data_IF_550171325525
#
_entry.id   IF_550171325525
#
_cell.length_a   1.000
_cell.length_b   1.000
_cell.length_c   1.000
_cell.angle_alpha   90.00
_cell.angle_beta   90.00
_cell.angle_gamma   90.00
#
_symmetry.space_group_name_H-M   'P 1'
#
loop_
_entity.id
_entity.type
_entity.pdbx_description
1 polymer ?
#
# COMPACT_ATOMS: atom_id res chain seq x y z
N UNK A 1 74.24 -23.90 11.88
CA UNK A 1 73.02 -23.31 10.43
C UNK A 1 72.83 -21.67 11.39
N UNK A 2 73.32 -20.62 10.19
CA UNK A 2 73.49 -19.41 10.05
C UNK A 2 72.38 -18.95 9.55
N UNK A 3 72.12 -17.72 11.08
CA UNK A 3 70.94 -16.83 11.14
C UNK A 3 71.30 -15.62 10.39
N UNK A 4 70.50 -15.75 9.64
CA UNK A 4 70.60 -14.54 7.99
C UNK A 4 70.11 -13.40 8.78
N UNK A 5 70.61 -12.06 9.38
CA UNK A 5 70.38 -11.24 9.32
C UNK A 5 69.85 -10.48 7.88
N UNK A 6 68.96 -10.14 7.80
CA UNK A 6 68.24 -9.38 6.41
C UNK A 6 69.01 -8.22 6.62
N UNK A 7 69.44 -7.45 5.86
CA UNK A 7 70.42 -6.24 5.60
C UNK A 7 69.32 -5.57 4.92
N UNK A 8 69.13 -4.42 4.47
CA UNK A 8 68.54 -3.39 4.23
C UNK A 8 69.55 -2.25 3.85
N UNK A 9 69.77 -2.17 2.36
CA UNK A 9 71.30 -1.62 1.62
C UNK A 9 70.15 -0.25 1.24
N UNK A 10 70.90 0.94 2.03
CA UNK A 10 70.82 2.60 1.58
C UNK A 10 72.18 3.15 1.45
N UNK A 11 72.26 3.19 -0.30
CA UNK A 11 73.55 4.05 -0.63
C UNK A 11 74.84 2.81 -0.31
N UNK A 12 74.49 1.68 -0.46
CA UNK A 12 76.28 1.14 -0.77
C UNK A 12 76.85 0.76 0.76
N UNK A 13 76.05 0.65 1.62
CA UNK A 13 76.81 0.62 3.07
C UNK A 13 75.59 -0.14 3.66
N UNK A 14 76.17 -0.95 4.85
CA UNK A 14 75.55 -1.84 5.51
C UNK A 14 74.80 -1.22 6.39
N UNK A 15 73.68 -0.99 6.78
CA UNK A 15 72.46 0.04 7.88
C UNK A 15 72.13 -1.20 9.04
N UNK A 16 73.39 -1.10 9.88
CA UNK A 16 72.65 -1.68 10.92
C UNK A 16 71.62 -1.09 11.93
N UNK A 17 70.74 -1.29 11.34
CA UNK A 17 69.54 -1.06 11.81
C UNK A 17 69.25 -0.73 13.73
N UNK A 18 69.53 0.02 14.30
CA UNK A 18 69.76 0.29 15.86
C UNK A 18 68.55 0.36 16.29
N UNK A 19 68.19 -0.60 17.59
CA UNK A 19 67.03 -0.86 18.21
C UNK A 19 66.00 0.53 18.24
N UNK A 20 66.73 1.53 18.51
CA UNK A 20 65.88 2.72 18.04
C UNK A 20 65.14 2.85 16.99
N UNK A 21 65.64 2.65 15.91
CA UNK A 21 65.10 2.94 14.65
C UNK A 21 64.00 2.07 14.21
N UNK A 22 64.57 0.77 14.94
CA UNK A 22 63.02 -0.45 14.98
C UNK A 22 61.73 -0.35 15.42
N UNK A 23 62.19 0.60 16.62
CA UNK A 23 60.89 1.06 17.41
C UNK A 23 60.44 1.98 17.12
N UNK A 24 60.93 2.88 16.76
CA UNK A 24 61.01 4.16 16.31
C UNK A 24 59.73 3.95 14.90
N UNK A 25 59.91 3.22 14.07
CA UNK A 25 58.85 2.45 13.26
C UNK A 25 57.75 1.44 13.67
N UNK A 26 57.92 1.11 14.53
CA UNK A 26 56.98 0.20 15.23
C UNK A 26 55.70 1.33 16.32
N UNK A 27 56.55 2.47 16.61
CA UNK A 27 56.07 3.43 17.07
C UNK A 27 55.06 4.41 15.72
N UNK A 28 55.92 4.60 14.84
CA UNK A 28 55.18 5.68 13.92
C UNK A 28 53.83 4.55 13.28
N UNK A 29 53.86 3.17 13.07
CA UNK A 29 52.95 2.60 12.78
C UNK A 29 51.63 2.32 13.53
N UNK A 30 52.39 2.28 14.96
CA UNK A 30 50.88 2.36 16.09
C UNK A 30 50.39 3.41 15.98
N UNK A 31 51.08 4.56 15.93
CA UNK A 31 50.43 6.25 15.97
C UNK A 31 49.61 5.97 14.38
N UNK A 32 49.87 5.86 13.52
CA UNK A 32 49.49 5.70 12.52
C UNK A 32 47.98 5.10 11.95
N UNK A 33 47.91 4.09 13.02
CA UNK A 33 46.69 3.30 13.31
C UNK A 33 45.85 3.80 14.16
N UNK A 34 46.25 4.49 15.37
CA UNK A 34 45.68 5.37 16.19
C UNK A 34 44.71 6.08 15.66
N UNK A 35 45.62 6.89 14.82
CA UNK A 35 44.98 8.33 13.87
C UNK A 35 44.15 7.57 13.14
N UNK A 36 43.93 6.48 12.50
CA UNK A 36 43.17 6.24 11.99
C UNK A 36 42.05 5.37 12.54
N UNK A 37 42.28 5.14 13.51
CA UNK A 37 41.05 4.56 14.47
C UNK A 37 40.20 5.84 14.89
N UNK A 38 40.87 6.96 15.17
CA UNK A 38 40.12 8.45 15.79
C UNK A 38 39.17 9.17 14.34
N UNK A 39 39.75 9.15 13.17
CA UNK A 39 39.51 9.65 12.48
C UNK A 39 37.95 8.71 12.18
N UNK A 40 37.96 7.65 12.38
CA UNK A 40 36.91 6.50 12.00
C UNK A 40 35.44 7.11 13.31
N UNK A 41 36.15 6.76 14.85
CA UNK A 41 34.90 7.12 15.44
C UNK A 41 34.75 8.77 15.37
N UNK A 42 35.32 9.76 14.77
CA UNK A 42 34.81 10.81 14.93
C UNK A 42 33.50 10.91 13.47
N UNK A 43 33.72 10.59 12.79
CA UNK A 43 32.94 10.67 11.16
C UNK A 43 31.63 9.33 11.56
N UNK A 44 31.66 8.55 12.77
CA UNK A 44 30.77 8.01 13.12
C UNK A 44 29.67 8.84 14.11
N UNK A 45 30.18 9.69 15.14
CA UNK A 45 29.92 10.87 16.09
C UNK A 45 29.16 11.82 15.20
N UNK A 46 29.70 12.11 13.73
CA UNK A 46 29.58 13.53 13.38
C UNK A 46 28.36 12.85 12.43
N UNK A 47 27.58 11.39 12.06
CA UNK A 47 26.68 11.03 11.59
C UNK A 47 25.58 10.49 12.24
N UNK A 48 25.76 10.85 13.93
CA UNK A 48 25.31 10.10 14.89
C UNK A 48 23.59 11.66 15.05
N UNK A 49 23.92 12.30 14.98
CA UNK A 49 22.58 13.26 14.64
C UNK A 49 22.42 13.70 13.75
N UNK A 50 22.60 13.60 12.10
CA UNK A 50 21.44 13.25 11.40
C UNK A 50 20.54 12.14 11.07
N UNK A 51 21.30 11.34 12.01
CA UNK A 51 20.61 9.78 11.92
C UNK A 51 19.51 9.91 12.84
N UNK A 52 19.73 10.55 13.94
CA UNK A 52 18.90 10.69 15.10
C UNK A 52 18.09 11.23 14.65
N UNK A 53 18.12 12.55 14.00
CA UNK A 53 17.00 13.47 13.33
C UNK A 53 16.23 12.82 12.08
N UNK A 54 16.59 11.76 11.22
CA UNK A 54 15.70 11.31 10.75
C UNK A 54 15.06 10.12 10.92
N UNK A 55 15.56 9.33 12.20
CA UNK A 55 14.25 8.51 12.91
C UNK A 55 13.58 9.49 13.68
N UNK A 56 13.13 10.70 13.97
CA UNK A 56 12.61 11.40 14.53
C UNK A 56 11.65 12.06 13.55
N UNK A 57 12.30 12.48 12.66
CA UNK A 57 10.88 13.09 11.27
C UNK A 57 10.33 11.57 10.78
N UNK A 58 11.02 10.61 10.68
CA UNK A 58 10.02 9.57 10.31
C UNK A 58 9.10 9.11 11.30
N UNK A 59 9.68 8.83 12.38
CA UNK A 59 8.54 8.86 13.79
C UNK A 59 7.13 9.71 13.42
N UNK A 60 7.63 10.82 13.55
CA UNK A 60 6.69 12.03 13.36
C UNK A 60 5.48 12.23 12.02
N UNK A 61 6.44 11.81 10.58
CA UNK A 61 5.72 11.41 9.26
C UNK A 61 4.51 10.13 9.47
N UNK A 62 4.94 9.42 10.15
CA UNK A 62 3.99 8.17 10.47
C UNK A 62 3.28 8.48 11.28
N UNK A 63 3.61 9.59 12.31
CA UNK A 63 2.57 9.55 13.24
C UNK A 63 1.41 10.74 12.60
N UNK A 64 1.99 11.64 11.66
CA UNK A 64 0.93 12.41 11.03
C UNK A 64 0.27 11.74 9.92
N UNK A 65 1.00 10.95 9.23
CA UNK A 65 0.38 10.24 8.33
C UNK A 65 -0.46 9.50 8.54
N UNK A 66 0.06 8.36 9.28
CA UNK A 66 -0.96 7.02 9.56
C UNK A 66 -1.63 6.80 11.12
N UNK A 67 -1.21 7.98 11.76
CA UNK A 67 -1.87 7.97 13.10
C UNK A 67 -3.07 8.06 13.73
N UNK A 68 -3.96 8.05 12.37
CA UNK A 68 -5.92 7.90 12.83
C UNK A 68 -6.22 7.45 11.34
N UNK A 69 -5.80 6.26 10.98
CA UNK A 69 -6.25 5.55 9.39
C UNK A 69 -7.82 5.14 9.86
N UNK A 70 -8.10 5.01 10.74
CA UNK A 70 -9.24 4.67 11.23
C UNK A 70 -10.50 5.98 11.44
N UNK A 71 -9.94 7.22 11.71
CA UNK A 71 -10.86 8.21 11.18
C UNK A 71 -11.36 8.77 10.13
N UNK A 72 -10.30 7.91 9.14
CA UNK A 72 -10.90 8.13 7.49
C UNK A 72 -12.01 7.35 7.41
N UNK A 73 -13.37 7.54 7.23
CA UNK A 73 -14.13 6.93 6.80
C UNK A 73 -13.67 6.23 5.66
N UNK A 74 -13.08 6.75 4.20
CA UNK A 74 -13.10 6.34 3.01
C UNK A 74 -12.44 4.99 3.58
N UNK A 75 -11.19 5.50 3.71
CA UNK A 75 -10.23 4.08 4.08
C UNK A 75 -10.89 2.94 4.95
N UNK A 76 -11.40 3.33 6.49
CA UNK A 76 -11.90 2.21 7.19
C UNK A 76 -13.10 1.57 6.40
N UNK A 77 -14.13 2.17 5.74
CA UNK A 77 -14.96 1.40 5.03
C UNK A 77 -14.39 0.64 3.91
N UNK A 78 -13.51 0.86 2.84
CA UNK A 78 -12.85 0.11 2.01
C UNK A 78 -12.36 -1.05 2.64
N UNK A 79 -11.51 -1.06 4.00
CA UNK A 79 -10.97 -2.34 4.84
C UNK A 79 -12.24 -3.31 5.88
N UNK A 80 -13.20 -2.55 5.71
CA UNK A 80 -14.06 -3.17 6.38
C UNK A 80 -14.53 -4.04 5.75
N UNK A 81 -14.78 -3.85 4.60
CA UNK A 81 -15.34 -4.45 3.07
C UNK A 81 -14.28 -5.18 2.26
N UNK A 82 -13.38 -5.02 2.53
CA UNK A 82 -12.13 -6.15 2.46
C UNK A 82 -12.39 -7.85 3.18
N UNK A 83 -12.81 -8.88 2.57
CA UNK A 83 -12.87 -10.02 3.40
C UNK A 83 -12.01 -10.63 4.04
N UNK A 84 -10.54 -9.82 4.04
CA UNK A 84 -9.38 -10.49 4.81
C UNK A 84 -9.21 -9.96 5.83
N UNK A 85 -9.63 -8.35 5.67
CA UNK A 85 -9.49 -7.67 7.11
C UNK A 85 -10.83 -7.64 7.92
N UNK A 86 -11.95 -7.25 7.34
CA UNK A 86 -13.16 -6.49 8.17
C UNK A 86 -12.71 -6.03 9.24
N UNK A 87 -13.65 -6.43 10.55
CA UNK A 87 -13.32 -6.04 11.80
C UNK A 87 -12.12 -6.00 12.43
N UNK A 88 -11.14 -7.01 12.06
CA UNK A 88 -9.88 -6.96 12.39
C UNK A 88 -9.04 -6.07 12.29
N UNK A 89 -9.04 -5.06 11.54
CA UNK A 89 -8.39 -3.93 10.96
C UNK A 89 -8.20 -3.13 11.96
N UNK A 90 -9.63 -2.84 12.61
CA UNK A 90 -9.79 -1.68 13.35
C UNK A 90 -9.63 -2.23 14.90
N UNK A 91 -8.77 -1.05 15.97
CA UNK A 91 -8.31 -1.84 16.99
C UNK A 91 -9.86 -0.73 17.97
N UNK A 92 -9.95 -0.17 17.69
CA UNK A 92 -10.67 1.03 18.58
C UNK A 92 -12.35 0.14 18.37
N UNK A 93 -12.80 0.39 19.33
CA UNK A 93 -14.16 -0.78 19.30
C UNK A 93 -15.72 0.53 19.14
N UNK A 94 -15.14 1.28 19.68
CA UNK A 94 -16.33 3.17 19.24
C UNK A 94 -15.96 3.37 17.81
N UNK A 95 -15.49 3.13 16.70
CA UNK A 95 -15.08 3.06 15.71
C UNK A 95 -15.94 2.18 15.31
N UNK A 96 -15.31 1.12 15.31
CA UNK A 96 -16.32 -0.13 14.70
C UNK A 96 -17.86 0.34 14.53
N UNK A 97 -18.56 0.56 15.68
CA UNK A 97 -19.69 0.64 15.84
C UNK A 97 -20.60 2.05 14.95
N UNK A 98 -19.47 3.03 15.05
CA UNK A 98 -19.95 4.13 13.92
C UNK A 98 -19.77 4.01 12.70
N UNK A 99 -18.85 2.87 12.34
CA UNK A 99 -18.72 2.58 10.74
C UNK A 99 -19.46 1.34 10.28
N UNK A 100 -20.38 1.05 11.04
CA UNK A 100 -21.36 -0.27 10.88
C UNK A 100 -22.94 1.03 10.76
N UNK A 101 -23.05 1.79 11.42
CA UNK A 101 -24.00 2.79 11.33
C UNK A 101 -23.79 3.34 10.46
N UNK A 102 -22.70 3.96 9.97
CA UNK A 102 -22.48 4.86 8.34
C UNK A 102 -22.82 3.79 7.39
N UNK A 103 -22.10 2.23 7.60
CA UNK A 103 -22.63 1.29 6.26
C UNK A 103 -24.04 1.46 6.21
N UNK A 104 -24.74 0.72 7.13
CA UNK A 104 -26.17 0.94 7.14
C UNK A 104 -27.18 1.79 6.48
N UNK A 105 -26.35 3.31 7.10
CA UNK A 105 -26.91 4.11 6.15
C UNK A 105 -26.89 4.25 4.64
N UNK A 106 -25.53 4.38 4.45
CA UNK A 106 -24.94 3.98 2.91
C UNK A 106 -26.25 3.28 1.99
N UNK A 107 -26.28 1.80 2.75
CA UNK A 107 -26.87 0.93 2.24
C UNK A 107 -27.85 1.09 2.04
N UNK A 108 -29.03 1.70 2.90
CA UNK A 108 -30.44 2.34 2.74
C UNK A 108 -30.59 3.61 1.98
N UNK A 109 -29.28 4.42 1.90
CA UNK A 109 -29.71 5.49 1.15
C UNK A 109 -29.45 4.84 -0.57
N UNK A 110 -28.85 3.90 -0.93
CA UNK A 110 -28.42 3.45 -2.21
C UNK A 110 -29.89 2.47 -2.41
N UNK A 111 -30.25 1.68 -1.75
CA UNK A 111 -31.37 0.92 -1.63
C UNK A 111 -32.69 2.28 -1.99
N UNK A 112 -32.89 2.92 -1.77
CA UNK A 112 -33.75 4.90 -1.85
C UNK A 112 -33.55 4.92 -3.45
N UNK A 113 -32.29 5.21 -3.23
CA UNK A 113 -32.00 5.89 -4.72
C UNK A 113 -32.27 5.10 -6.24
N UNK A 114 -32.19 3.40 -5.94
CA UNK A 114 -32.72 2.31 -6.71
C UNK A 114 -34.12 2.33 -6.69
N UNK A 115 -34.74 2.63 -5.85
CA UNK A 115 -36.63 2.57 -5.84
C UNK A 115 -37.10 4.18 -6.02
N UNK A 116 -36.74 4.94 -6.73
CA UNK A 116 -36.89 5.96 -7.32
C UNK A 116 -37.37 5.52 -8.76
N UNK A 117 -38.92 5.95 -8.55
CA UNK A 117 -39.44 5.85 -10.15
C UNK A 117 -38.56 6.58 -11.01
N UNK A 118 -38.22 6.59 -12.06
CA UNK A 118 -37.47 7.02 -12.96
C UNK A 118 -38.57 7.93 -13.94
N UNK A 119 -39.70 8.84 -13.32
CA UNK A 119 -40.31 9.20 -14.19
C UNK A 119 -39.52 9.90 -15.29
N UNK A 120 -40.41 9.66 -16.72
CA UNK A 120 -40.00 10.18 -17.88
C UNK A 120 -39.74 11.72 -18.06
N UNK A 121 -39.14 12.18 -18.61
CA UNK A 121 -39.16 13.81 -19.04
C UNK A 121 -38.06 14.40 -19.84
N UNK A 122 -38.26 14.29 -20.58
CA UNK A 122 -37.03 15.55 -21.31
C UNK A 122 -35.73 15.54 -22.14
N UNK A 123 -35.53 15.69 -23.46
CA UNK A 123 -34.44 15.36 -23.93
C UNK A 123 -33.46 15.84 -24.20
N UNK A 124 -32.15 14.24 -24.70
CA UNK A 124 -30.59 14.85 -24.91
C UNK A 124 -30.92 15.59 -26.71
N UNK A 125 -29.96 16.53 -26.39
CA UNK A 125 -29.45 16.90 -27.72
C UNK A 125 -28.20 15.91 -27.54
N UNK A 126 -27.91 14.85 -28.75
CA UNK A 126 -27.53 14.66 -29.06
C UNK A 126 -26.25 15.40 -30.53
N UNK A 127 -24.88 15.39 -29.66
CA UNK A 127 -23.56 15.92 -30.64
C UNK A 127 -22.50 15.15 -31.04
N UNK A 128 -22.76 14.36 -31.84
CA UNK A 128 -21.78 13.58 -32.94
C UNK A 128 -20.54 14.61 -32.77
N UNK A 129 -19.48 14.05 -33.12
CA UNK A 129 -18.26 14.13 -34.25
C UNK A 129 -17.24 13.55 -33.50
N UNK A 130 -16.56 12.94 -34.39
CA UNK A 130 -16.46 12.89 -35.86
C UNK A 130 -15.12 11.94 -36.82
N UNK A 131 -15.23 11.11 -37.20
CA UNK A 131 -13.76 10.78 -37.88
C UNK A 131 -14.20 9.77 -39.20
N UNK A 132 -14.17 10.76 -40.59
CA UNK A 132 -14.36 10.77 -41.85
C UNK A 132 -14.41 8.99 -42.39
N UNK A 133 -15.89 8.81 -42.85
CA UNK A 133 -15.95 8.68 -44.66
C UNK A 133 -14.40 7.75 -45.16
N UNK A 134 -15.34 6.83 -46.69
CA UNK A 134 -16.63 7.06 -47.33
C UNK A 134 -17.15 5.84 -47.70
N UNK A 135 -18.42 5.80 -48.05
CA UNK A 135 -19.43 4.74 -49.01
C UNK A 135 -19.05 3.42 -49.39
N UNK A 136 -20.60 3.38 -49.54
CA UNK A 136 -21.18 1.83 -50.79
C UNK A 136 -22.33 1.65 -50.45
N UNK A 137 -23.01 1.91 -50.56
CA UNK A 137 -24.61 1.14 -51.13
C UNK A 137 -24.93 -0.29 -50.97
N UNK A 138 -25.97 -0.35 -50.34
CA UNK A 138 -26.79 -1.06 -50.33
C UNK A 138 -27.54 -2.26 -49.30
N UNK A 139 -29.30 -2.06 -49.20
CA UNK A 139 -30.12 -3.06 -48.12
C UNK A 139 -29.87 -3.43 -46.80
N UNK A 140 -30.65 -2.90 -46.10
CA UNK A 140 -31.19 -3.16 -44.82
C UNK A 140 -30.80 -4.49 -43.84
N UNK A 141 -29.83 -4.38 -42.77
CA UNK A 141 -30.16 -5.11 -42.22
C UNK A 141 -31.12 -5.13 -40.82
N UNK A 142 -31.85 -6.23 -40.77
CA UNK A 142 -32.72 -6.50 -39.83
C UNK A 142 -32.31 -6.02 -38.20
N UNK A 143 -33.25 -5.77 -37.51
CA UNK A 143 -32.80 -5.05 -36.48
C UNK A 143 -33.40 -6.53 -35.58
N UNK A 144 -31.62 -7.13 -35.19
CA UNK A 144 -31.47 -8.30 -34.10
C UNK A 144 -31.43 -7.68 -32.65
N UNK A 145 -32.99 -7.71 -32.38
CA UNK A 145 -32.77 -7.50 -30.88
C UNK A 145 -31.89 -8.63 -30.43
N UNK A 146 -30.57 -8.07 -29.48
CA UNK A 146 -29.96 -8.87 -28.82
C UNK A 146 -30.90 -9.06 -27.77
N UNK A 147 -31.34 -10.15 -27.66
CA UNK A 147 -32.24 -10.74 -26.65
C UNK A 147 -30.80 -11.22 -25.53
N UNK A 148 -30.88 -10.08 -24.69
CA UNK A 148 -29.58 -10.35 -23.73
C UNK A 148 -30.23 -12.31 -23.03
N UNK A 149 -29.28 -12.93 -23.36
CA UNK A 149 -29.77 -14.25 -22.53
C UNK A 149 -30.16 -14.42 -21.16
N UNK A 150 -29.46 -13.33 -20.50
CA UNK A 150 -29.73 -13.02 -18.73
C UNK A 150 -30.87 -11.86 -18.49
N UNK A 151 -31.45 -11.27 -19.80
CA UNK A 151 -32.71 -10.58 -19.14
C UNK A 151 -33.21 -10.84 -18.52
N UNK A 152 -34.16 -11.80 -18.47
CA UNK A 152 -35.36 -12.61 -17.63
C UNK A 152 -34.97 -13.12 -16.24
N UNK A 153 -33.48 -13.47 -16.43
CA UNK A 153 -32.75 -13.74 -14.89
C UNK A 153 -32.52 -12.41 -14.20
N UNK A 154 -32.00 -11.89 -14.65
CA UNK A 154 -31.58 -10.39 -14.31
C UNK A 154 -32.90 -9.71 -13.74
N UNK A 155 -33.95 -9.83 -14.93
CA UNK A 155 -35.02 -9.45 -13.92
C UNK A 155 -35.60 -10.03 -12.78
N UNK A 156 -35.89 -11.11 -13.02
CA UNK A 156 -36.37 -12.31 -11.43
C UNK A 156 -34.96 -12.00 -10.68
N UNK A 157 -33.92 -11.82 -10.43
CA UNK A 157 -32.87 -11.57 -9.51
C UNK A 157 -33.29 -10.34 -8.42
N UNK A 158 -33.37 -9.00 -9.86
CA UNK A 158 -34.08 -7.87 -9.38
C UNK A 158 -35.45 -7.86 -8.62
N UNK A 159 -35.86 -8.51 -9.05
CA UNK A 159 -37.38 -9.03 -7.73
C UNK A 159 -37.02 -9.62 -6.97
N UNK A 160 -36.32 -10.50 -6.57
CA UNK A 160 -35.70 -11.28 -5.07
C UNK A 160 -34.95 -10.54 -5.03
N UNK A 161 -34.20 -9.33 -5.67
CA UNK A 161 -33.07 -8.37 -4.24
C UNK A 161 -34.19 -7.55 -3.81
N UNK A 162 -34.95 -6.92 -4.80
CA UNK A 162 -36.35 -6.36 -4.19
C UNK A 162 -36.85 -6.47 -3.03
N UNK A 163 -37.20 -7.31 -2.89
CA UNK A 163 -37.65 -8.44 -1.83
C UNK A 163 -37.01 -8.47 -0.34
N UNK A 164 -35.95 -8.42 -0.54
CA UNK A 164 -34.87 -8.95 0.52
C UNK A 164 -34.59 -7.43 0.99
N UNK A 165 -34.45 -6.38 0.18
CA UNK A 165 -34.37 -5.31 0.61
C UNK A 165 -34.82 -4.25 1.58
N UNK A 166 -35.46 -4.97 2.74
CA UNK A 166 -36.21 -4.35 3.71
C UNK A 166 -34.81 -3.93 4.60
N UNK A 167 -34.77 -2.76 5.08
CA UNK A 167 -33.59 -2.01 6.41
C UNK A 167 -33.31 -2.77 7.13
N UNK A 168 -34.27 -4.30 7.50
CA UNK A 168 -34.19 -5.32 8.59
C UNK A 168 -33.13 -6.33 7.44
N UNK A 169 -33.38 -6.12 6.15
CA UNK A 169 -32.83 -7.55 5.31
C UNK A 169 -30.99 -6.90 4.96
N UNK A 170 -31.14 -5.92 5.13
CA UNK A 170 -29.64 -5.19 4.79
C UNK A 170 -29.05 -4.75 5.45
N UNK A 171 -29.49 -4.74 6.63
CA UNK A 171 -29.09 -4.78 8.18
C UNK A 171 -28.33 -6.37 8.65
N UNK A 172 -29.03 -7.09 8.40
CA UNK A 172 -29.10 -8.90 8.54
C UNK A 172 -28.10 -9.04 7.87
N UNK A 173 -27.90 -9.05 6.15
CA UNK A 173 -27.03 -9.39 5.28
C UNK A 173 -25.41 -8.97 5.52
N UNK A 174 -25.38 -7.42 5.94
CA UNK A 174 -23.86 -7.11 6.43
C UNK A 174 -23.77 -7.03 7.82
N UNK A 175 -24.54 -8.20 8.77
CA UNK A 175 -23.92 -8.81 9.89
C UNK A 175 -23.45 -10.15 9.59
N UNK A 176 -24.26 -10.39 8.64
CA UNK A 176 -23.78 -12.37 8.04
C UNK A 176 -22.60 -11.93 7.32
N UNK A 177 -22.25 -10.89 6.41
CA UNK A 177 -20.58 -10.46 5.80
C UNK A 177 -19.83 -10.59 7.42
N UNK A 178 -20.06 -9.53 8.02
CA UNK A 178 -19.25 -9.52 9.09
C UNK A 178 -19.04 -10.88 9.97
N UNK A 179 -19.70 -11.51 10.10
CA UNK A 179 -19.85 -13.10 10.68
C UNK A 179 -18.65 -13.87 9.67
N UNK A 180 -18.76 -13.78 8.84
CA UNK A 180 -18.47 -14.87 8.09
C UNK A 180 -16.85 -14.85 7.90
N UNK A 181 -16.31 -16.30 8.15
CA UNK A 181 -14.41 -16.30 8.52
C UNK A 181 -13.64 -15.34 7.33
N UNK A 182 -12.05 -15.05 7.99
CA UNK A 182 -11.12 -14.37 7.39
C UNK A 182 -10.64 -15.03 6.09
N UNK A 183 -10.29 -14.63 4.79
CA UNK A 183 -10.07 -15.27 4.31
C UNK A 183 -8.21 -14.68 4.30
N UNK A 184 -7.40 -15.81 4.05
CA UNK A 184 -5.63 -15.47 4.39
C UNK A 184 -5.63 -14.50 3.63
N UNK A 185 -4.19 -13.91 3.79
CA UNK A 185 -4.05 -12.56 2.92
C UNK A 185 -3.03 -13.39 1.62
N UNK A 186 -2.70 -14.56 1.56
CA UNK A 186 -2.30 -14.82 0.34
C UNK A 186 -3.02 -15.72 -0.81
N UNK A 187 -4.70 -15.86 -0.29
CA UNK A 187 -5.56 -16.68 -1.06
C UNK A 187 -5.92 -15.34 -1.70
N UNK A 188 -6.54 -16.01 -2.92
CA UNK A 188 -7.01 -14.99 -3.73
C UNK A 188 -8.62 -14.79 -3.54
N UNK A 189 -8.93 -13.40 -3.31
CA UNK A 189 -10.33 -13.21 -2.41
C UNK A 189 -11.73 -13.86 -3.21
N UNK A 190 -11.62 -13.38 -4.76
CA UNK A 190 -12.49 -13.64 -5.86
C UNK A 190 -11.83 -15.17 -6.33
N UNK A 191 -12.33 -15.87 -6.20
CA UNK A 191 -12.72 -17.58 -6.31
C UNK A 191 -14.07 -17.96 -7.28
N UNK A 192 -14.14 -17.56 -8.20
CA UNK A 192 -15.88 -18.14 -8.70
C UNK A 192 -15.01 -19.64 -9.13
#
# INVERSE_FOLDING_TARGET
>A
MESAARYFEVDGLPHFGCLAHKLNLVIQDALKEIGDTLTKVQSLQELYDPVKKLAEKLKEGMKTRLGNLERNETISLSTILDPRFKLKAIKNKEQIEHLKNILKIKIINEINSKNQPVNSGEPVPSSSSSSSEPATSAANPVQLQTLSLWSEFDTETDKEFSLKTSDVGAAEELDKYLADNLIKRTERPLKY
#
